data_IF_317195556268
#
_entry.id   IF_317195556268
#
_cell.length_a   1.000
_cell.length_b   1.000
_cell.length_c   1.000
_cell.angle_alpha   90.00
_cell.angle_beta   90.00
_cell.angle_gamma   90.00
#
_symmetry.space_group_name_H-M   'P 1'
#
loop_
_entity.id
_entity.type
_entity.pdbx_description
1 polymer ?
#
# COMPACT_ATOMS: atom_id res chain seq x y z
N UNK A 1 -11.93 10.91 -32.97
CA UNK A 1 -12.07 11.63 -30.65
C UNK A 1 -10.96 10.40 -30.46
N UNK A 2 -11.00 11.65 -29.24
CA UNK A 2 -9.55 11.00 -28.46
C UNK A 2 -10.14 9.71 -27.72
N UNK A 3 -9.75 8.64 -26.83
CA UNK A 3 -10.01 7.87 -26.40
C UNK A 3 -9.37 7.89 -25.26
N UNK A 4 -10.57 7.75 -24.13
CA UNK A 4 -10.60 8.11 -22.70
C UNK A 4 -10.60 6.57 -21.77
N UNK A 5 -9.60 6.50 -20.58
CA UNK A 5 -9.77 5.12 -20.02
C UNK A 5 -9.44 5.48 -18.23
N UNK A 6 -9.53 5.10 -17.40
CA UNK A 6 -8.89 5.22 -16.33
C UNK A 6 -8.15 4.20 -16.08
N UNK A 7 -6.99 3.69 -15.75
CA UNK A 7 -5.64 2.55 -15.34
C UNK A 7 -5.95 2.40 -14.11
N UNK A 8 -6.70 1.32 -13.38
CA UNK A 8 -6.07 0.91 -11.93
C UNK A 8 -5.45 -0.43 -11.96
N UNK A 9 -4.82 -0.80 -10.52
CA UNK A 9 -4.66 -2.36 -10.06
C UNK A 9 -5.00 -2.41 -9.04
N UNK A 10 -4.65 -3.93 -8.49
CA UNK A 10 -4.40 -4.07 -7.05
C UNK A 10 -5.26 -3.50 -5.73
N UNK A 11 -6.61 -3.64 -6.44
CA UNK A 11 -7.55 -3.15 -5.52
C UNK A 11 -7.74 -4.02 -4.46
N UNK A 12 -7.39 -5.44 -4.17
CA UNK A 12 -7.53 -6.31 -3.23
C UNK A 12 -8.32 -6.66 -2.65
N UNK A 13 -9.58 -6.69 -3.02
CA UNK A 13 -10.99 -7.12 -2.68
C UNK A 13 -10.65 -7.86 -1.52
N UNK A 14 -11.68 -7.71 -0.21
CA UNK A 14 -11.35 -8.78 0.53
C UNK A 14 -9.91 -8.66 1.37
N UNK A 15 -9.03 -8.07 1.24
CA UNK A 15 -7.86 -8.03 2.20
C UNK A 15 -8.51 -7.83 3.64
N UNK A 16 -7.95 -8.63 5.07
CA UNK A 16 -8.64 -8.13 6.25
C UNK A 16 -7.55 -7.66 6.89
N UNK A 17 -6.50 -7.20 6.39
CA UNK A 17 -5.21 -6.44 7.32
C UNK A 17 -4.95 -6.95 8.58
N UNK A 18 -4.99 -8.47 8.75
CA UNK A 18 -4.84 -9.03 9.78
C UNK A 18 -3.52 -9.18 10.62
N UNK A 19 -2.45 -8.35 9.41
CA UNK A 19 -0.94 -7.82 9.99
C UNK A 19 -0.85 -6.49 10.75
N UNK A 20 -2.18 -5.77 10.90
CA UNK A 20 -2.65 -4.10 10.73
C UNK A 20 -2.61 -4.19 12.53
N UNK A 21 -2.17 -3.69 13.59
CA UNK A 21 -2.77 -3.86 14.71
C UNK A 21 -4.23 -3.09 15.28
N UNK A 22 -4.92 -3.59 16.14
CA UNK A 22 -5.92 -2.81 16.02
C UNK A 22 -6.16 -2.40 17.08
N UNK A 23 -6.38 -0.89 16.88
CA UNK A 23 -6.33 0.18 17.86
C UNK A 23 -7.74 -0.43 19.42
N UNK A 24 -7.71 0.41 20.03
CA UNK A 24 -9.07 -0.17 21.51
C UNK A 24 -10.15 0.11 20.97
N UNK A 25 -10.11 1.33 20.14
CA UNK A 25 -12.08 1.29 19.11
C UNK A 25 -12.54 -0.27 18.40
N UNK A 26 -11.52 -1.11 18.09
CA UNK A 26 -12.14 -2.00 17.53
C UNK A 26 -12.17 -2.48 16.17
N UNK A 27 -12.04 -1.24 15.23
CA UNK A 27 -12.76 -0.96 13.80
C UNK A 27 -11.78 -0.39 12.81
N UNK A 28 -10.38 -0.29 12.85
CA UNK A 28 -9.58 -0.57 11.82
C UNK A 28 -9.66 -1.15 10.98
N UNK A 29 -9.40 -2.04 11.31
CA UNK A 29 -9.52 -3.67 9.71
C UNK A 29 -10.45 -3.33 9.03
N UNK A 30 -11.47 -3.19 9.79
CA UNK A 30 -13.29 -3.06 9.20
C UNK A 30 -13.17 -1.76 8.07
N UNK A 31 -12.87 -0.59 8.30
CA UNK A 31 -12.90 0.12 8.05
C UNK A 31 -11.80 0.54 6.75
N UNK A 32 -10.91 -0.38 6.55
CA UNK A 32 -9.45 -0.09 5.95
C UNK A 32 -10.09 -1.21 4.60
N UNK A 33 -10.88 -2.31 5.22
CA UNK A 33 -11.72 -3.26 4.03
C UNK A 33 -12.19 -2.08 3.46
N UNK A 34 -13.70 -1.82 3.68
CA UNK A 34 -14.61 -0.81 3.11
C UNK A 34 -14.16 0.07 2.62
N UNK A 35 -12.89 0.98 3.10
CA UNK A 35 -12.11 1.81 2.19
C UNK A 35 -11.41 1.47 0.77
N UNK A 36 -11.14 -0.23 0.86
CA UNK A 36 -10.99 -0.77 -0.67
C UNK A 36 -12.15 -1.31 -1.77
N UNK A 37 -13.29 -1.22 -0.44
CA UNK A 37 -14.78 -1.88 -1.73
C UNK A 37 -15.25 -0.28 -2.08
N UNK A 38 -15.06 1.14 -1.14
CA UNK A 38 -15.31 2.00 -1.86
C UNK A 38 -14.40 2.30 -2.93
N UNK A 39 -13.53 1.96 -3.30
CA UNK A 39 -13.14 2.22 -4.32
C UNK A 39 -13.65 2.02 -5.48
N UNK A 40 -14.38 1.21 -6.10
CA UNK A 40 -15.35 0.68 -6.78
C UNK A 40 -15.76 2.12 -7.56
N UNK A 41 -16.53 2.85 -6.53
CA UNK A 41 -17.19 3.52 -6.33
C UNK A 41 -16.60 4.93 -6.72
N UNK A 42 -15.41 5.34 -6.01
CA UNK A 42 -14.57 6.19 -6.48
C UNK A 42 -14.14 6.69 -8.08
N UNK A 43 -13.72 4.67 -8.42
CA UNK A 43 -13.01 4.50 -9.97
C UNK A 43 -13.95 5.16 -10.60
N UNK A 44 -15.00 4.83 -10.64
CA UNK A 44 -16.58 5.09 -11.44
C UNK A 44 -16.79 6.86 -11.41
N UNK A 45 -16.49 6.95 -10.35
CA UNK A 45 -16.36 8.51 -10.24
C UNK A 45 -15.64 9.39 -10.97
N UNK A 46 -14.39 9.36 -10.32
CA UNK A 46 -13.03 9.50 -11.47
C UNK A 46 -13.36 9.34 -12.92
N UNK A 47 -14.15 8.61 -13.67
CA UNK A 47 -13.86 7.91 -14.74
C UNK A 47 -15.28 9.18 -15.44
N UNK A 48 -16.60 8.94 -14.85
CA UNK A 48 -17.22 10.37 -14.95
C UNK A 48 -16.84 11.62 -15.19
N UNK A 49 -16.01 11.42 -14.46
CA UNK A 49 -15.58 13.41 -13.98
C UNK A 49 -14.10 13.72 -15.25
N UNK A 50 -13.47 12.64 -15.97
CA UNK A 50 -12.69 12.84 -16.70
C UNK A 50 -12.97 12.23 -18.08
N UNK A 51 -14.70 12.13 -18.88
CA UNK A 51 -15.34 11.76 -19.62
C UNK A 51 -14.84 10.28 -20.14
N UNK A 52 -14.18 8.92 -18.94
CA UNK A 52 -13.85 7.96 -19.74
C UNK A 52 -14.77 6.47 -19.72
N UNK A 53 -15.01 6.11 -20.48
CA UNK A 53 -15.84 4.96 -20.30
C UNK A 53 -15.78 3.92 -20.18
N UNK A 54 -13.84 3.70 -19.75
CA UNK A 54 -13.55 2.74 -19.58
C UNK A 54 -12.89 2.84 -18.32
N UNK A 55 -12.52 1.60 -17.78
CA UNK A 55 -11.98 0.95 -16.34
C UNK A 55 -11.10 -0.24 -16.52
N UNK A 56 -9.73 -0.13 -16.63
CA UNK A 56 -8.81 -1.12 -17.20
C UNK A 56 -8.36 -1.44 -15.59
N UNK A 57 -8.62 -2.88 -15.21
CA UNK A 57 -7.83 -2.92 -13.71
C UNK A 57 -6.85 -4.35 -14.06
N UNK A 58 -5.79 -3.54 -13.75
CA UNK A 58 -4.49 -4.18 -14.20
C UNK A 58 -4.10 -5.60 -13.15
N UNK A 59 -5.02 -6.57 -13.03
CA UNK A 59 -4.59 -7.50 -12.41
C UNK A 59 -5.01 -7.16 -10.58
N UNK A 60 -4.65 -7.89 -9.97
CA UNK A 60 -5.15 -8.24 -8.34
C UNK A 60 -6.57 -7.63 -7.44
N UNK A 61 -7.32 -7.90 -8.62
CA UNK A 61 -8.72 -7.41 -8.55
C UNK A 61 -8.78 -7.65 -6.80
N UNK A 62 -9.39 -9.09 -6.92
CA UNK A 62 -9.87 -9.92 -5.63
C UNK A 62 -8.08 -10.72 -4.88
N UNK A 63 -8.20 -10.35 -3.50
CA UNK A 63 -7.68 -10.92 -2.46
C UNK A 63 -8.17 -12.08 -1.88
N UNK A 64 -9.59 -12.36 -1.92
CA UNK A 64 -10.57 -13.46 -1.44
C UNK A 64 -10.44 -14.42 -2.66
N UNK A 65 -10.63 -15.99 -2.48
CA UNK A 65 -11.15 -17.24 -3.79
C UNK A 65 -12.88 -16.68 -3.86
N UNK A 66 -13.69 -15.71 -3.14
CA UNK A 66 -14.78 -15.97 -3.87
C UNK A 66 -15.27 -13.64 -3.98
N UNK A 67 -15.27 -13.68 -5.56
CA UNK A 67 -16.08 -12.18 -5.12
C UNK A 67 -16.78 -12.11 -4.32
N UNK A 68 -16.89 -10.86 -3.84
CA UNK A 68 -18.42 -10.47 -3.43
C UNK A 68 -18.97 -9.81 -4.62
N UNK A 69 -20.46 -10.71 -4.46
CA UNK A 69 -21.60 -10.58 -5.03
C UNK A 69 -21.89 -8.71 -5.13
N UNK A 70 -21.29 -8.17 -3.83
CA UNK A 70 -21.77 -6.69 -3.79
C UNK A 70 -20.59 -5.80 -4.56
N UNK A 71 -19.29 -6.44 -5.43
CA UNK A 71 -18.46 -5.61 -6.34
C UNK A 71 -18.91 -5.59 -7.14
N UNK A 72 -19.59 -7.37 -7.91
CA UNK A 72 -20.16 -7.00 -9.09
C UNK A 72 -21.64 -6.20 -8.91
N UNK A 73 -22.05 -6.07 -8.30
CA UNK A 73 -23.81 -4.79 -8.28
C UNK A 73 -22.89 -3.73 -8.01
N UNK A 74 -22.05 -3.28 -7.30
CA UNK A 74 -21.47 -1.97 -7.28
C UNK A 74 -20.61 -2.03 -8.98
N UNK A 75 -20.18 -2.55 -9.39
CA UNK A 75 -19.82 -2.18 -10.46
C UNK A 75 -20.92 -2.04 -11.58
N UNK A 76 -21.84 -3.05 -11.54
CA UNK A 76 -23.36 -2.87 -11.84
C UNK A 76 -23.70 -1.53 -12.29
N UNK A 77 -23.61 -0.68 -10.85
CA UNK A 77 -24.48 0.33 -10.42
C UNK A 77 -23.63 1.49 -11.22
N UNK A 78 -22.48 1.52 -11.45
CA UNK A 78 -22.04 2.59 -11.84
C UNK A 78 -22.47 2.83 -13.81
N UNK A 79 -22.97 3.18 -14.04
CA UNK A 79 -23.62 3.80 -15.50
C UNK A 79 -22.66 4.36 -16.26
N UNK A 80 -22.48 3.98 -17.44
CA UNK A 80 -21.72 4.46 -17.94
C UNK A 80 -20.42 4.31 -18.00
N UNK A 81 -19.45 2.70 -17.34
CA UNK A 81 -18.70 2.65 -17.07
C UNK A 81 -18.56 1.20 -17.73
N UNK A 82 -17.26 0.61 -18.41
CA UNK A 82 -16.91 -0.66 -18.60
C UNK A 82 -15.88 -0.82 -18.29
N UNK A 83 -15.96 -2.36 -17.46
CA UNK A 83 -14.97 -2.35 -16.46
C UNK A 83 -14.47 -3.91 -17.37
N UNK A 84 -12.70 -3.36 -17.52
CA UNK A 84 -12.01 -4.66 -17.78
C UNK A 84 -11.45 -5.49 -16.77
N UNK A 85 -11.08 -6.44 -16.59
CA UNK A 85 -10.69 -6.95 -15.59
C UNK A 85 -10.01 -8.19 -15.85
N UNK A 86 -8.47 -7.82 -15.43
CA UNK A 86 -7.32 -8.97 -15.91
C UNK A 86 -7.11 -9.59 -14.45
N UNK A 87 -6.99 -11.07 -14.84
CA UNK A 87 -6.52 -11.71 -13.32
C UNK A 87 -4.57 -11.07 -12.80
N UNK A 88 -4.64 -11.43 -11.64
CA UNK A 88 -3.64 -10.96 -11.33
C UNK A 88 -2.55 -11.97 -10.88
N UNK A 89 -1.66 -11.94 -9.84
CA UNK A 89 -1.01 -12.59 -9.02
C UNK A 89 -2.06 -13.01 -8.13
N UNK A 90 -2.61 -12.63 -7.51
CA UNK A 90 -3.49 -13.15 -6.03
C UNK A 90 -4.55 -13.82 -6.55
N UNK A 91 -5.33 -13.10 -7.64
CA UNK A 91 -6.58 -13.60 -8.18
C UNK A 91 -5.86 -14.60 -9.39
N UNK A 92 -4.84 -15.19 -9.87
CA UNK A 92 -4.56 -15.81 -10.91
C UNK A 92 -5.86 -17.43 -11.39
N UNK A 93 -5.89 -17.23 -12.52
CA UNK A 93 -6.46 -18.19 -13.44
C UNK A 93 -6.68 -19.85 -12.55
N UNK A 94 -5.71 -20.13 -12.06
CA UNK A 94 -5.56 -21.41 -11.22
C UNK A 94 -5.93 -21.57 -9.78
N UNK A 95 -5.51 -20.45 -9.13
CA UNK A 95 -5.81 -20.68 -7.78
C UNK A 95 -7.18 -19.88 -7.11
N UNK A 96 -7.92 -19.07 -8.29
CA UNK A 96 -9.01 -18.06 -8.09
C UNK A 96 -9.95 -19.23 -9.28
N UNK A 97 -9.87 -20.03 -9.50
CA UNK A 97 -10.87 -20.69 -10.96
C UNK A 97 -12.43 -20.10 -10.57
N UNK A 98 -12.49 -20.32 -9.23
CA UNK A 98 -14.12 -20.26 -8.91
C UNK A 98 -14.61 -18.74 -8.89
N UNK A 99 -13.57 -17.66 -8.79
CA UNK A 99 -13.88 -16.03 -8.91
C UNK A 99 -14.39 -15.61 -10.23
N UNK A 100 -13.50 -16.30 -11.47
CA UNK A 100 -13.41 -16.15 -12.61
C UNK A 100 -14.37 -17.01 -13.58
N UNK A 101 -14.70 -17.79 -12.80
CA UNK A 101 -15.91 -19.12 -13.16
C UNK A 101 -17.31 -18.07 -12.70
N UNK A 102 -17.23 -17.33 -11.84
CA UNK A 102 -18.52 -16.71 -11.30
C UNK A 102 -18.76 -15.50 -12.29
N UNK A 103 -17.69 -14.76 -12.27
CA UNK A 103 -17.59 -13.64 -13.27
C UNK A 103 -17.79 -13.99 -14.71
N UNK A 104 -17.34 -15.14 -15.33
CA UNK A 104 -18.17 -15.34 -16.81
C UNK A 104 -19.10 -15.75 -16.31
N UNK A 105 -19.79 -16.02 -15.60
CA UNK A 105 -21.46 -16.98 -15.59
C UNK A 105 -22.34 -15.78 -15.17
N UNK A 106 -21.94 -14.82 -14.33
CA UNK A 106 -23.34 -13.83 -13.77
C UNK A 106 -22.55 -12.54 -13.61
N UNK A 107 -21.68 -12.04 -14.54
CA UNK A 107 -21.24 -10.62 -14.57
C UNK A 107 -22.32 -9.77 -15.14
N UNK A 108 -22.77 -8.23 -14.72
CA UNK A 108 -23.28 -7.64 -15.32
C UNK A 108 -22.77 -7.45 -17.09
N UNK A 109 -23.84 -6.92 -17.69
CA UNK A 109 -22.90 -6.53 -19.06
C UNK A 109 -21.75 -5.67 -19.27
N UNK A 110 -21.86 -4.81 -18.37
CA UNK A 110 -20.51 -3.76 -18.10
C UNK A 110 -18.71 -4.42 -17.32
N UNK A 111 -19.41 -5.66 -17.52
CA UNK A 111 -18.30 -5.91 -16.24
C UNK A 111 -17.53 -7.39 -17.34
N UNK A 112 -16.12 -6.88 -17.69
CA UNK A 112 -15.77 -7.67 -18.77
C UNK A 112 -14.30 -8.96 -18.10
N UNK A 113 -14.58 -9.87 -18.33
CA UNK A 113 -13.39 -10.67 -17.41
C UNK A 113 -12.26 -10.97 -18.83
N UNK A 114 -10.67 -10.97 -18.58
CA UNK A 114 -10.32 -11.24 -19.46
C UNK A 114 -9.07 -11.93 -18.84
N UNK A 115 -9.84 -13.20 -19.70
CA UNK A 115 -9.18 -14.63 -19.19
C UNK A 115 -8.67 -15.25 -20.25
N UNK A 116 -8.81 -14.90 -21.48
CA UNK A 116 -7.83 -14.80 -22.68
C UNK A 116 -6.86 -14.35 -22.78
N UNK A 117 -6.19 -14.56 -23.83
CA UNK A 117 -4.79 -13.01 -24.59
C UNK A 117 -5.41 -13.14 -26.09
N UNK A 118 -6.69 -13.51 -26.48
CA UNK A 118 -7.20 -12.87 -27.59
C UNK A 118 -7.31 -10.95 -27.89
N UNK A 119 -7.27 -10.84 -28.72
CA UNK A 119 -7.48 -9.04 -28.86
C UNK A 119 -8.61 -8.90 -29.09
N UNK A 120 -9.55 -7.99 -28.17
CA UNK A 120 -10.67 -7.22 -27.43
C UNK A 120 -10.66 -5.37 -28.26
N UNK A 121 -11.44 -5.74 -29.14
CA UNK A 121 -12.53 -4.78 -29.62
C UNK A 121 -12.72 -3.70 -28.64
N UNK A 122 -12.52 -2.56 -27.82
CA UNK A 122 -12.98 -2.13 -26.55
C UNK A 122 -14.33 -0.29 -26.95
N UNK A 123 -13.61 -0.06 -27.78
CA UNK A 123 -14.05 0.91 -28.72
C UNK A 123 -14.33 0.70 -30.06
N UNK A 124 -14.60 1.36 -30.80
CA UNK A 124 -14.35 1.54 -32.34
C UNK A 124 -12.54 2.08 -32.52
N UNK A 125 -11.77 1.53 -33.56
CA UNK A 125 -10.56 1.74 -33.69
C UNK A 125 -9.48 1.40 -32.25
N UNK A 126 -10.37 0.57 -31.27
CA UNK A 126 -8.94 1.03 -29.80
C UNK A 126 -9.04 -0.67 -30.11
N UNK A 127 -8.22 -1.49 -29.74
CA UNK A 127 -7.36 -2.79 -29.19
C UNK A 127 -6.83 -2.73 -27.72
N UNK A 128 -7.46 -4.00 -26.91
CA UNK A 128 -6.92 -3.88 -25.92
C UNK A 128 -6.14 -5.93 -26.22
N UNK A 129 -4.90 -5.34 -25.70
CA UNK A 129 -4.03 -6.73 -25.79
C UNK A 129 -3.94 -7.85 -24.20
N UNK A 130 -4.77 -8.26 -23.45
CA UNK A 130 -5.16 -8.62 -22.24
C UNK A 130 -3.50 -9.66 -22.25
N UNK A 131 -2.87 -9.66 -20.96
CA UNK A 131 -2.03 -10.40 -20.70
C UNK A 131 -2.30 -11.00 -19.38
N UNK A 132 -3.56 -12.32 -19.37
CA UNK A 132 -3.65 -12.42 -18.03
C UNK A 132 -3.14 -13.66 -17.14
N UNK A 133 -2.33 -13.64 -15.52
CA UNK A 133 -1.78 -14.19 -15.14
C UNK A 133 -2.53 -15.72 -15.12
N UNK A 134 -1.89 -16.71 -15.46
CA UNK A 134 -2.39 -17.93 -15.58
C UNK A 134 -2.47 -18.87 -14.12
N UNK A 135 -1.23 -18.80 -13.50
CA UNK A 135 -0.64 -19.31 -12.69
C UNK A 135 0.37 -18.14 -12.14
N UNK A 136 0.50 -18.07 -10.27
CA UNK A 136 1.69 -17.58 -10.33
C UNK A 136 2.89 -17.90 -10.04
N UNK A 137 4.13 -17.13 -10.68
CA UNK A 137 5.35 -17.35 -10.71
C UNK A 137 5.59 -18.36 -12.20
N UNK A 138 4.98 -17.32 -13.25
CA UNK A 138 4.95 -18.95 -14.64
C UNK A 138 6.32 -18.88 -15.33
N UNK A 139 7.59 -18.35 -14.74
CA UNK A 139 8.70 -18.47 -15.10
C UNK A 139 8.94 -17.91 -16.66
N UNK A 140 8.09 -17.28 -17.13
CA UNK A 140 8.04 -16.50 -18.07
C UNK A 140 7.22 -15.02 -18.30
N UNK A 141 7.89 -14.06 -18.96
CA UNK A 141 7.04 -12.89 -19.42
C UNK A 141 6.00 -13.40 -20.25
N UNK A 142 4.78 -12.60 -19.31
CA UNK A 142 3.52 -13.06 -20.11
C UNK A 142 3.12 -12.13 -21.14
N UNK A 143 4.03 -10.97 -21.26
CA UNK A 143 3.87 -9.91 -22.35
C UNK A 143 4.35 -10.72 -23.68
N UNK A 144 5.27 -11.75 -23.43
CA UNK A 144 6.46 -11.63 -24.84
C UNK A 144 5.46 -12.21 -26.25
N UNK A 145 4.61 -12.73 -26.29
CA UNK A 145 3.77 -12.35 -27.41
C UNK A 145 3.45 -11.02 -28.20
N UNK A 146 3.20 -10.22 -27.45
CA UNK A 146 3.05 -8.74 -28.29
C UNK A 146 2.78 -8.23 -29.10
N UNK A 147 4.88 -8.67 -29.48
CA UNK A 147 5.36 -8.46 -30.39
C UNK A 147 4.67 -9.09 -31.89
N UNK A 148 3.90 -9.58 -31.63
CA UNK A 148 3.83 -10.70 -33.10
C UNK A 148 1.98 -10.79 -33.15
N UNK A 149 1.74 -9.54 -32.35
CA UNK A 149 -0.30 -9.67 -32.40
C UNK A 149 -0.54 -8.85 -33.68
N UNK A 150 -0.98 -8.96 -34.71
CA UNK A 150 -1.42 -7.99 -35.47
C UNK A 150 -2.75 -7.63 -35.25
N UNK A 151 -3.05 -5.97 -35.49
CA UNK A 151 -4.37 -5.59 -35.35
C UNK A 151 -4.38 -4.28 -36.63
N UNK A 152 -5.34 -3.72 -37.35
CA UNK A 152 -5.87 -3.67 -38.33
C UNK A 152 -4.70 -1.88 -38.22
N UNK A 153 -4.64 -1.67 -39.27
CA UNK A 153 -4.00 0.01 -39.46
C UNK A 153 -4.45 1.07 -38.99
N UNK A 154 -3.96 2.04 -38.14
CA UNK A 154 -4.73 2.82 -37.61
C UNK A 154 -5.31 2.79 -36.27
N UNK A 155 -5.35 1.40 -35.98
CA UNK A 155 -5.87 0.95 -34.34
C UNK A 155 -5.70 1.60 -33.33
N UNK A 156 -5.98 1.91 -32.58
CA UNK A 156 -4.99 2.26 -31.10
C UNK A 156 -4.91 1.36 -29.85
N UNK A 157 -3.56 0.79 -29.75
CA UNK A 157 -3.33 -0.36 -28.94
C UNK A 157 -2.77 -0.18 -27.84
N UNK A 158 -3.77 -0.86 -26.48
CA UNK A 158 -3.73 -0.84 -25.26
C UNK A 158 -2.68 -2.03 -24.57
N UNK A 159 -1.92 -2.40 -24.53
CA UNK A 159 -1.32 -3.56 -23.31
C UNK A 159 -2.13 -3.75 -21.91
N UNK A 160 -2.84 -4.54 -21.88
CA UNK A 160 -3.02 -4.92 -20.33
C UNK A 160 -2.23 -6.10 -19.91
N UNK A 161 -1.09 -5.93 -18.12
CA UNK A 161 -0.69 -6.89 -17.97
C UNK A 161 -0.42 -6.99 -16.49
N UNK A 162 -0.13 -8.08 -15.56
CA UNK A 162 -0.04 -7.86 -14.58
C UNK A 162 1.61 -8.31 -14.14
N UNK A 163 2.92 -7.39 -13.74
CA UNK A 163 3.97 -8.25 -13.18
C UNK A 163 4.89 -6.98 -13.19
N UNK A 164 5.85 -7.26 -12.90
CA UNK A 164 7.07 -6.38 -12.33
C UNK A 164 8.34 -6.30 -13.82
N UNK A 165 8.54 -5.24 -13.94
CA UNK A 165 9.62 -4.97 -15.28
C UNK A 165 11.06 -4.92 -14.46
N UNK A 166 11.19 -4.74 -13.33
CA UNK A 166 12.78 -4.73 -12.36
C UNK A 166 13.06 -6.38 -12.06
N UNK A 167 13.86 -6.47 -12.54
CA UNK A 167 14.56 -8.06 -12.02
C UNK A 167 15.63 -7.89 -10.96
N UNK A 168 15.38 -8.78 -10.07
CA UNK A 168 16.74 -9.22 -9.11
C UNK A 168 17.09 -10.59 -8.88
N UNK A 169 16.28 -11.40 -9.81
CA UNK A 169 16.59 -12.87 -9.65
C UNK A 169 17.13 -13.95 -10.97
N UNK A 170 17.14 -12.80 -12.20
CA UNK A 170 17.55 -13.20 -13.66
C UNK A 170 16.67 -14.31 -14.16
N UNK A 171 15.10 -14.31 -13.48
CA UNK A 171 14.17 -15.41 -13.92
C UNK A 171 13.62 -15.54 -15.02
N UNK A 172 13.73 -14.50 -15.91
CA UNK A 172 13.02 -13.98 -17.47
C UNK A 172 11.27 -14.01 -17.38
N UNK A 173 11.22 -13.56 -16.15
CA UNK A 173 9.68 -13.40 -15.52
C UNK A 173 9.31 -11.70 -16.13
N UNK A 174 10.17 -10.92 -16.10
CA UNK A 174 9.96 -9.60 -16.06
C UNK A 174 9.31 -9.05 -17.37
N UNK A 175 8.23 -7.88 -17.12
CA UNK A 175 8.35 -7.82 -18.58
C UNK A 175 9.39 -6.39 -19.14
N UNK A 176 10.05 -6.53 -20.42
CA UNK A 176 10.78 -5.56 -20.79
C UNK A 176 10.12 -3.91 -20.54
N UNK A 177 11.16 -2.94 -20.43
CA UNK A 177 10.73 -1.61 -20.24
C UNK A 177 10.32 -1.26 -20.94
N UNK A 178 10.96 -1.77 -22.12
CA UNK A 178 10.51 -1.00 -23.57
C UNK A 178 9.53 -2.20 -24.48
N UNK A 179 8.75 -2.89 -24.15
CA UNK A 179 7.37 -3.71 -24.27
C UNK A 179 6.85 -2.33 -24.99
N UNK A 180 6.05 -1.18 -24.78
CA UNK A 180 5.38 -0.80 -25.44
C UNK A 180 6.48 -0.36 -26.58
N UNK A 181 7.85 -0.20 -26.91
CA UNK A 181 8.03 -0.22 -28.30
C UNK A 181 8.16 -0.98 -29.36
N UNK A 182 8.73 -2.49 -28.40
CA UNK A 182 9.44 -3.85 -29.33
C UNK A 182 7.70 -3.84 -29.14
N UNK A 183 6.54 -4.15 -29.12
CA UNK A 183 5.12 -4.29 -29.43
C UNK A 183 4.13 -3.60 -30.16
N UNK A 184 4.94 -2.26 -30.55
CA UNK A 184 4.33 -1.35 -31.04
C UNK A 184 2.94 -0.78 -30.29
N UNK A 185 3.04 -0.54 -28.77
CA UNK A 185 1.81 -0.31 -28.20
C UNK A 185 1.51 1.45 -28.00
N UNK A 186 1.25 1.91 -28.00
CA UNK A 186 0.10 3.57 -27.99
C UNK A 186 0.15 3.40 -26.05
N UNK A 187 -0.27 2.41 -25.60
CA UNK A 187 0.08 2.34 -23.86
C UNK A 187 -0.08 0.75 -23.67
N UNK A 188 0.97 0.51 -22.23
CA UNK A 188 0.91 -0.33 -21.78
C UNK A 188 0.44 -0.35 -20.07
N UNK A 189 -0.75 -0.79 -19.63
CA UNK A 189 -1.03 -0.59 -18.61
C UNK A 189 -0.53 -1.77 -17.19
N UNK A 190 0.19 -1.40 -16.69
CA UNK A 190 0.87 -2.75 -15.69
C UNK A 190 0.47 -2.13 -14.57
N UNK A 191 0.02 -3.81 -13.46
CA UNK A 191 -0.31 -3.71 -12.64
C UNK A 191 0.83 -4.70 -11.56
N UNK A 192 0.62 -5.00 -10.09
CA UNK A 192 1.91 -5.61 -9.49
C UNK A 192 2.61 -4.21 -8.24
N UNK A 193 2.64 -3.34 -9.05
CA UNK A 193 3.53 -2.63 -8.10
C UNK A 193 2.41 -1.38 -7.46
N UNK A 194 2.02 -1.63 -5.79
CA UNK A 194 1.35 -1.00 -5.78
C UNK A 194 2.00 0.86 -4.65
N UNK A 195 3.24 1.44 -5.92
CA UNK A 195 3.04 2.74 -5.86
C UNK A 195 2.93 2.92 -7.27
N UNK A 196 2.98 4.40 -7.37
CA UNK A 196 2.74 5.45 -8.91
C UNK A 196 4.38 4.97 -9.33
N UNK A 197 4.18 4.59 -10.88
CA UNK A 197 5.67 4.57 -11.36
C UNK A 197 5.57 4.29 -12.75
N UNK A 198 6.35 5.43 -13.35
CA UNK A 198 6.17 5.64 -14.95
C UNK A 198 7.68 4.83 -15.45
N UNK A 199 7.58 3.93 -15.92
CA UNK A 199 8.59 3.31 -16.71
C UNK A 199 8.94 3.80 -18.06
N UNK A 200 8.35 4.27 -19.22
CA UNK A 200 8.06 5.06 -19.74
C UNK A 200 6.85 6.49 -20.28
N UNK A 201 6.64 7.46 -21.05
CA UNK A 201 5.18 7.79 -21.43
C UNK A 201 4.19 6.87 -21.71
N UNK A 202 4.43 5.73 -22.16
CA UNK A 202 3.34 4.73 -22.49
C UNK A 202 3.41 3.42 -21.66
N UNK A 203 4.06 3.46 -20.62
CA UNK A 203 4.19 2.11 -19.68
C UNK A 203 4.44 2.70 -18.66
N UNK A 204 3.40 2.10 -17.56
CA UNK A 204 3.28 3.15 -15.91
C UNK A 204 2.29 1.81 -15.35
N UNK A 205 2.41 2.44 -14.08
CA UNK A 205 2.24 1.43 -13.06
C UNK A 205 0.92 2.29 -12.05
N UNK A 206 -0.14 2.35 -12.05
CA UNK A 206 -1.21 3.27 -11.36
C UNK A 206 -0.87 3.56 -9.93
N UNK A 207 -0.51 2.31 -9.14
CA UNK A 207 -0.36 1.75 -8.09
C UNK A 207 -1.33 1.20 -7.37
N UNK A 208 -1.91 1.33 -6.36
CA UNK A 208 -2.99 0.89 -5.40
C UNK A 208 -3.87 1.72 -5.33
N UNK A 209 -5.49 1.75 -5.45
CA UNK A 209 -6.24 3.26 -5.66
C UNK A 209 -6.78 3.42 -4.02
N UNK A 210 -6.11 2.71 -2.73
CA UNK A 210 -6.24 2.38 -1.44
C UNK A 210 -5.19 2.20 -1.07
N UNK A 211 -4.08 2.66 -0.47
CA UNK A 211 -3.16 1.52 0.31
C UNK A 211 -3.15 0.87 1.04
N UNK A 212 -2.34 -0.13 1.51
CA UNK A 212 -1.80 -0.97 2.08
C UNK A 212 -0.45 -1.15 3.25
N UNK A 213 0.35 -0.33 2.90
CA UNK A 213 1.56 -0.60 3.20
C UNK A 213 2.06 1.07 3.46
N UNK A 214 3.24 1.28 4.27
CA UNK A 214 3.46 2.56 5.21
C UNK A 214 4.90 2.91 4.08
N UNK A 215 5.22 2.23 2.58
CA UNK A 215 6.03 2.17 1.69
C UNK A 215 6.12 3.78 0.79
N UNK A 216 4.37 4.31 0.73
CA UNK A 216 4.13 5.62 -0.37
C UNK A 216 4.78 6.81 0.33
N UNK A 217 3.65 7.16 1.57
CA UNK A 217 4.21 8.24 1.81
C UNK A 217 2.99 9.50 1.49
N UNK A 218 1.71 8.59 0.56
CA UNK A 218 0.92 9.04 -0.12
C UNK A 218 -0.64 8.36 -0.32
N UNK A 219 -1.48 9.02 -0.68
CA UNK A 219 -2.72 8.31 -0.88
C UNK A 219 -2.62 7.68 -2.48
N UNK A 220 -3.42 6.56 -2.23
CA UNK A 220 -4.10 5.32 -3.61
C UNK A 220 -4.21 6.44 -4.22
N UNK A 221 -4.24 6.22 -5.67
CA UNK A 221 -4.62 6.72 -6.91
C UNK A 221 -4.53 6.01 -8.61
N UNK A 222 -5.63 6.39 -9.32
CA UNK A 222 -5.84 5.81 -10.42
C UNK A 222 -4.62 6.49 -10.98
N UNK A 223 -4.98 6.06 -12.59
CA UNK A 223 -4.01 7.01 -14.05
C UNK A 223 -5.74 7.41 -14.54
N UNK A 224 -5.93 8.84 -15.27
CA UNK A 224 -6.72 8.97 -16.12
C UNK A 224 -5.59 9.24 -17.27
N UNK A 225 -6.21 8.43 -17.99
CA UNK A 225 -5.29 8.51 -19.86
C UNK A 225 -5.54 8.58 -20.85
N UNK A 226 -5.78 9.76 -21.80
CA UNK A 226 -5.98 10.12 -23.07
C UNK A 226 -5.18 9.79 -24.02
N UNK A 227 -5.66 9.16 -24.77
CA UNK A 227 -5.22 8.98 -26.60
C UNK A 227 -5.65 9.27 -27.57
N UNK A 228 -5.23 10.17 -28.17
CA UNK A 228 -5.80 11.22 -29.09
C UNK A 228 -5.73 10.14 -30.74
N UNK A 229 -4.87 9.67 -30.90
CA UNK A 229 -4.61 8.89 -31.83
C UNK A 229 -3.22 7.57 -31.91
N UNK A 230 -3.31 6.39 -33.07
CA UNK A 230 -2.28 5.71 -32.55
C UNK A 230 -1.16 6.40 -32.76
N UNK A 231 0.11 5.91 -32.30
CA UNK A 231 1.19 6.61 -32.23
C UNK A 231 1.63 8.02 -31.80
N UNK A 232 0.58 8.37 -31.42
CA UNK A 232 0.31 9.66 -30.20
C UNK A 232 0.83 9.39 -28.59
N UNK A 233 1.73 10.35 -28.10
CA UNK A 233 1.81 9.69 -26.43
C UNK A 233 0.39 10.11 -25.95
N UNK A 234 0.74 9.56 -24.94
CA UNK A 234 -0.09 9.27 -23.99
C UNK A 234 -0.01 10.50 -23.06
N UNK A 235 -1.68 11.33 -22.67
CA UNK A 235 -1.95 12.32 -21.92
C UNK A 235 -2.37 11.50 -20.90
N UNK A 236 -1.60 11.87 -19.43
CA UNK A 236 -1.48 10.57 -18.22
C UNK A 236 -1.48 11.62 -16.99
N UNK A 237 -2.97 11.89 -16.42
CA UNK A 237 -3.07 12.24 -14.99
C UNK A 237 -3.28 11.30 -13.63
N UNK A 238 -3.04 11.39 -12.76
CA UNK A 238 -3.04 11.07 -11.70
C UNK A 238 -3.76 11.35 -10.68
N UNK A 239 -5.14 10.84 -10.20
CA UNK A 239 -5.98 10.92 -9.97
C UNK A 239 -6.00 10.21 -8.42
N UNK A 240 -5.89 11.38 -7.27
CA UNK A 240 -5.91 10.22 -6.12
C UNK A 240 -7.31 10.10 -5.67
N UNK A 241 -7.44 9.06 -5.44
CA UNK A 241 -8.46 7.98 -4.52
C UNK A 241 -8.85 7.54 -3.26
N UNK A 242 -7.67 7.72 -2.57
CA UNK A 242 -7.19 7.20 -1.33
C UNK A 242 -7.82 7.59 0.14
N UNK A 243 -8.82 6.75 0.61
CA UNK A 243 -9.39 6.93 1.99
C UNK A 243 -8.07 7.62 3.14
N UNK A 244 -7.41 6.22 2.98
CA UNK A 244 -6.22 6.95 4.34
C UNK A 244 -4.79 7.19 3.15
N UNK A 245 -4.34 7.76 4.74
CA UNK A 245 -2.30 8.19 4.39
C UNK A 245 -1.96 7.06 5.14
N UNK A 246 -1.04 6.60 5.02
CA UNK A 246 0.04 5.49 5.33
C UNK A 246 0.92 6.06 5.57
N UNK A 247 1.90 6.54 6.87
CA UNK A 247 3.26 7.06 6.55
C UNK A 247 4.02 6.62 7.21
N UNK A 248 5.99 6.53 6.83
CA UNK A 248 6.37 5.72 7.84
C UNK A 248 7.88 7.47 8.07
N UNK A 249 7.67 7.68 9.44
CA UNK A 249 8.11 8.81 9.73
C UNK A 249 9.00 8.72 10.93
N UNK A 250 10.55 9.05 10.34
CA UNK A 250 11.93 8.91 11.10
C UNK A 250 11.34 9.94 11.89
N UNK A 251 12.07 9.88 13.67
CA UNK A 251 12.08 10.83 14.42
C UNK A 251 13.10 10.63 15.37
N UNK A 252 14.34 11.17 15.12
CA UNK A 252 16.03 11.03 15.55
C UNK A 252 15.38 12.60 16.74
N UNK A 253 15.78 11.96 18.11
CA UNK A 253 16.39 12.32 19.16
C UNK A 253 17.67 12.73 19.85
N UNK A 254 17.87 13.65 20.30
CA UNK A 254 18.98 13.81 20.76
C UNK A 254 19.15 14.23 21.97
N UNK A 255 19.91 14.31 23.08
CA UNK A 255 20.45 14.23 23.97
C UNK A 255 19.70 15.98 25.02
N UNK A 256 18.98 16.01 25.78
CA UNK A 256 18.23 16.84 26.59
C UNK A 256 17.37 17.37 25.25
N UNK A 257 16.65 16.61 24.73
CA UNK A 257 15.22 17.31 23.46
C UNK A 257 14.29 16.68 24.28
N UNK A 258 13.34 17.88 23.99
CA UNK A 258 11.86 17.70 24.56
C UNK A 258 11.17 16.39 23.83
N UNK A 259 11.52 15.29 23.98
CA UNK A 259 10.68 14.37 23.13
C UNK A 259 9.38 14.34 22.44
N UNK A 260 7.98 15.21 22.90
CA UNK A 260 6.77 15.38 23.35
C UNK A 260 6.98 16.47 22.26
N UNK A 261 7.32 17.46 22.63
CA UNK A 261 7.68 18.75 21.67
C UNK A 261 8.00 18.13 20.29
N UNK A 262 9.26 17.17 20.14
CA UNK A 262 9.70 17.00 18.77
C UNK A 262 8.74 15.53 18.40
N UNK A 263 7.81 14.75 19.14
CA UNK A 263 6.77 14.16 18.26
C UNK A 263 5.70 15.21 17.99
N UNK A 264 5.16 16.10 18.50
CA UNK A 264 4.32 17.02 17.65
C UNK A 264 4.69 18.38 16.99
N UNK A 265 5.61 18.31 16.52
CA UNK A 265 6.16 18.61 15.19
C UNK A 265 6.16 17.95 14.47
N UNK A 266 6.40 16.60 14.42
CA UNK A 266 6.39 15.52 13.26
C UNK A 266 4.25 15.05 12.49
N UNK A 267 3.75 15.10 13.47
CA UNK A 267 2.32 15.15 13.59
C UNK A 267 1.52 15.61 12.19
N UNK A 268 0.54 15.30 11.38
CA UNK A 268 0.11 16.02 10.50
C UNK A 268 -0.78 16.44 11.35
N UNK A 269 -1.08 18.48 11.32
CA UNK A 269 -2.37 19.11 11.87
C UNK A 269 -3.81 19.01 11.08
N UNK A 270 -4.22 18.05 10.02
CA UNK A 270 -5.23 18.14 9.37
C UNK A 270 -5.32 16.09 8.88
N UNK A 271 -6.66 16.03 9.17
CA UNK A 271 -7.22 14.60 8.52
C UNK A 271 -6.52 13.07 9.81
N UNK A 272 -6.40 13.66 10.64
CA UNK A 272 -5.89 12.48 11.66
C UNK A 272 -6.98 11.22 11.72
N UNK A 273 -7.73 11.14 11.33
CA UNK A 273 -8.54 10.22 12.21
C UNK A 273 -8.45 9.26 10.74
N UNK A 274 -8.29 9.59 9.17
CA UNK A 274 -7.71 8.18 8.47
C UNK A 274 -6.07 8.85 7.80
N UNK A 275 -5.57 9.06 9.05
CA UNK A 275 -3.90 8.54 9.00
C UNK A 275 -3.24 7.30 9.98
N UNK A 276 -2.86 6.71 9.02
CA UNK A 276 -1.99 5.60 9.33
C UNK A 276 -0.46 6.11 9.99
N UNK A 277 0.34 6.15 11.06
CA UNK A 277 1.10 6.94 10.90
C UNK A 277 2.21 5.61 11.69
N UNK A 278 3.37 5.70 11.39
CA UNK A 278 4.41 4.91 12.33
C UNK A 278 5.69 5.81 12.42
N UNK A 279 5.94 6.26 13.91
CA UNK A 279 6.86 6.88 14.04
C UNK A 279 8.20 5.69 14.76
N UNK A 280 9.40 6.28 13.80
CA UNK A 280 9.89 5.49 13.90
C UNK A 280 11.32 6.53 14.59
N UNK A 281 11.33 6.00 16.35
CA UNK A 281 12.06 7.19 16.88
C UNK A 281 13.61 6.18 16.85
N UNK A 282 14.63 7.06 16.66
CA UNK A 282 15.87 6.81 16.51
C UNK A 282 16.98 7.57 17.48
N UNK A 283 17.92 7.24 18.22
CA UNK A 283 19.01 8.05 18.95
C UNK A 283 18.93 7.53 20.37
N UNK A 284 19.07 8.86 21.07
CA UNK A 284 19.42 8.65 22.83
C UNK A 284 18.35 9.52 23.33
N UNK A 285 17.47 9.11 24.46
CA UNK A 285 17.62 9.75 25.35
C UNK A 285 16.95 9.34 26.83
N UNK A 286 16.84 10.17 27.48
CA UNK A 286 16.81 9.69 29.13
C UNK A 286 15.44 9.04 29.69
N UNK A 287 15.55 8.07 30.68
CA UNK A 287 14.25 7.16 31.05
C UNK A 287 12.76 7.88 31.11
N UNK A 288 13.12 9.47 31.38
CA UNK A 288 12.13 10.30 31.65
C UNK A 288 11.71 10.97 30.03
N UNK A 289 12.37 10.92 29.35
CA UNK A 289 12.25 11.09 28.19
C UNK A 289 11.56 9.98 27.11
N UNK A 290 11.96 8.78 27.05
CA UNK A 290 11.28 7.88 26.81
C UNK A 290 9.89 7.58 26.93
N UNK A 291 9.46 7.83 28.55
CA UNK A 291 8.27 8.11 29.46
C UNK A 291 7.49 9.11 28.86
N UNK A 292 7.92 10.13 28.48
CA UNK A 292 7.30 11.35 27.79
C UNK A 292 7.16 11.08 26.40
N UNK A 293 7.91 10.19 25.53
CA UNK A 293 7.57 10.41 24.37
C UNK A 293 6.36 9.08 24.57
N UNK A 294 6.23 8.20 25.06
CA UNK A 294 5.10 6.70 25.32
C UNK A 294 3.92 8.00 25.40
N UNK A 295 3.91 8.71 26.61
CA UNK A 295 2.78 9.21 27.36
C UNK A 295 1.97 10.28 26.04
N UNK A 296 2.64 11.18 25.06
CA UNK A 296 2.83 11.95 23.67
C UNK A 296 2.07 10.89 23.13
N UNK A 297 2.50 10.04 22.62
CA UNK A 297 1.97 9.00 21.20
C UNK A 297 0.62 8.63 22.05
N UNK A 298 0.64 8.19 23.26
CA UNK A 298 -0.65 7.26 24.19
C UNK A 298 -1.71 8.67 24.10
N UNK A 299 -1.43 9.61 24.47
CA UNK A 299 -2.63 11.18 24.23
C UNK A 299 -2.72 11.87 23.01
N UNK A 300 -2.13 11.27 21.91
CA UNK A 300 -2.46 11.73 20.19
C UNK A 300 -2.89 10.30 19.58
N UNK A 301 -2.86 9.12 20.29
CA UNK A 301 -3.50 7.94 19.44
C UNK A 301 -4.84 7.77 18.95
N UNK A 302 -6.35 8.37 20.20
CA UNK A 302 -7.27 8.26 19.86
C UNK A 302 -7.44 9.33 18.66
N UNK A 303 -6.59 10.19 18.17
CA UNK A 303 -7.29 11.40 16.96
C UNK A 303 -7.12 10.56 15.55
N UNK A 304 -6.17 9.60 15.59
CA UNK A 304 -5.58 8.79 14.44
C UNK A 304 -6.19 7.79 13.99
N UNK A 305 -6.22 7.48 12.54
CA UNK A 305 -6.69 5.88 12.51
C UNK A 305 -5.59 4.85 13.01
N UNK A 306 -4.23 5.22 12.69
CA UNK A 306 -3.23 4.42 13.78
C UNK A 306 -2.06 5.04 13.84
N UNK A 307 -1.43 5.15 15.11
CA UNK A 307 -0.48 5.92 15.54
C UNK A 307 0.48 4.62 16.40
N UNK A 308 1.41 4.50 15.71
CA UNK A 308 1.99 3.40 16.55
C UNK A 308 3.91 3.88 16.61
N UNK A 309 4.57 3.68 17.63
CA UNK A 309 5.95 3.95 18.20
C UNK A 309 6.69 3.25 17.95
N UNK A 310 8.03 2.84 17.53
CA UNK A 310 8.42 2.27 17.00
C UNK A 310 10.43 2.34 17.50
N UNK A 311 10.01 2.21 18.93
CA UNK A 311 11.65 2.61 19.60
C UNK A 311 12.49 1.63 19.16
N UNK A 312 12.59 0.86 18.27
CA UNK A 312 13.74 0.04 18.36
C UNK A 312 15.41 0.85 18.07
N UNK A 313 15.09 1.78 17.32
CA UNK A 313 16.40 2.55 17.40
C UNK A 313 16.62 3.42 18.38
N UNK A 314 15.40 3.64 19.71
CA UNK A 314 15.87 4.60 20.29
C UNK A 314 16.92 4.39 21.50
N UNK A 315 17.97 4.28 22.22
CA UNK A 315 18.83 4.22 23.09
C UNK A 315 18.44 4.78 24.35
N UNK A 316 19.10 4.33 25.34
CA UNK A 316 18.98 4.56 27.06
C UNK A 316 20.15 6.06 27.14
N UNK A 317 20.05 7.05 27.63
CA UNK A 317 21.08 7.76 28.32
C UNK A 317 21.13 7.29 29.71
N UNK A 318 22.15 6.76 30.25
CA UNK A 318 22.54 6.24 31.41
C UNK A 318 22.90 7.39 32.34
N UNK A 319 21.60 7.48 33.18
CA UNK A 319 21.46 8.63 34.30
C UNK A 319 21.42 8.04 35.80
N UNK A 320 22.25 8.20 36.49
CA UNK A 320 22.24 8.01 38.14
C UNK A 320 20.99 8.65 38.58
N UNK A 321 20.63 10.14 38.24
CA UNK A 321 19.77 10.60 39.35
C UNK A 321 18.09 10.24 38.48
N UNK A 322 18.13 9.21 37.28
CA UNK A 322 17.02 9.08 36.95
C UNK A 322 16.44 7.99 37.81
N UNK A 323 17.21 7.15 38.76
CA UNK A 323 16.85 6.33 39.12
C UNK A 323 15.94 6.57 40.64
N UNK A 324 16.18 7.70 41.04
CA UNK A 324 15.97 8.16 41.95
C UNK A 324 14.28 8.60 42.17
N UNK A 325 13.57 8.87 40.72
CA UNK A 325 12.09 8.78 40.43
C UNK A 325 11.31 7.12 40.45
N UNK A 326 12.14 6.51 40.59
CA UNK A 326 11.76 4.70 40.56
C UNK A 326 11.80 4.44 42.25
N UNK A 327 12.59 4.64 42.58
CA UNK A 327 12.65 4.52 44.27
C UNK A 327 14.00 5.13 44.82
N UNK A 328 13.94 5.64 45.85
CA UNK A 328 15.06 6.28 47.05
C UNK A 328 16.17 4.94 47.23
N UNK A 329 15.36 4.12 47.62
CA UNK A 329 15.72 2.88 48.67
C UNK A 329 14.92 1.42 48.65
N UNK A 330 15.55 0.69 48.49
CA UNK A 330 14.54 -0.70 48.20
C UNK A 330 14.77 -1.43 47.66
N UNK A 331 13.89 -2.44 47.02
CA UNK A 331 13.86 -3.91 46.22
C UNK A 331 13.92 -3.33 45.17
N UNK A 332 13.39 -1.97 44.68
CA UNK A 332 13.06 -1.61 43.30
C UNK A 332 13.69 -1.07 42.53
N UNK A 333 14.52 -0.15 43.91
CA UNK A 333 16.07 0.52 43.48
C UNK A 333 17.20 0.03 42.62
N UNK A 334 17.51 -1.31 43.51
CA UNK A 334 18.26 -2.57 43.76
C UNK A 334 17.66 -3.28 42.28
N UNK A 335 16.75 -3.71 41.91
CA UNK A 335 16.64 -4.06 40.72
C UNK A 335 16.53 -2.80 39.42
N UNK A 336 16.50 -1.83 39.58
CA UNK A 336 16.66 -0.29 38.46
C UNK A 336 18.04 -0.41 38.61
N UNK A 337 19.16 -0.87 39.41
CA UNK A 337 20.20 -0.63 39.33
C UNK A 337 20.98 -1.20 38.86
N UNK A 338 20.62 -2.61 39.22
CA UNK A 338 20.78 -3.75 38.24
C UNK A 338 20.54 -3.74 36.77
N UNK A 339 19.34 -3.61 36.37
CA UNK A 339 18.95 -3.43 34.86
C UNK A 339 19.77 -2.58 34.28
N UNK A 340 19.94 -0.98 34.97
CA UNK A 340 21.31 0.05 34.47
C UNK A 340 22.27 -0.60 34.35
N UNK A 341 23.21 -1.12 35.35
CA UNK A 341 24.19 -2.01 35.06
C UNK A 341 24.46 -2.94 33.51
N UNK A 342 23.41 -3.54 33.25
CA UNK A 342 23.42 -4.86 32.64
C UNK A 342 22.76 -4.22 31.35
N UNK A 343 21.91 -2.74 31.30
CA UNK A 343 22.18 -2.31 30.04
C UNK A 343 23.30 -1.13 29.78
N UNK A 344 24.38 -0.94 30.33
CA UNK A 344 25.69 -0.26 30.07
C UNK A 344 26.63 -1.20 29.92
N UNK A 345 26.63 -2.60 30.32
CA UNK A 345 27.88 -3.32 30.24
C UNK A 345 28.13 -3.87 28.99
N UNK A 346 29.21 -3.37 28.30
CA UNK A 346 30.07 -3.89 27.05
C UNK A 346 29.85 -5.08 26.67
N UNK A 347 30.32 -5.52 27.76
CA UNK A 347 30.55 -7.44 27.94
C UNK A 347 29.75 -8.11 27.83
N UNK A 348 28.54 -7.74 27.95
CA UNK A 348 27.27 -8.68 27.63
C UNK A 348 26.78 -8.71 25.74
N UNK A 349 26.57 -9.34 25.65
CA UNK A 349 25.32 -9.43 24.23
C UNK A 349 24.66 -8.49 24.46
N UNK A 350 24.28 -7.22 22.55
CA UNK A 350 23.69 -6.91 22.51
C UNK A 350 22.15 -6.89 22.87
N UNK A 351 21.87 -8.47 22.50
CA UNK A 351 20.23 -8.40 22.43
C UNK A 351 19.77 -8.55 24.44
N UNK A 352 21.08 -8.56 25.58
CA UNK A 352 21.06 -8.71 26.98
C UNK A 352 20.92 -7.47 27.37
N UNK A 353 21.73 -6.38 26.58
CA UNK A 353 21.75 -5.11 26.98
C UNK A 353 20.22 -4.65 26.38
N UNK A 354 20.14 -4.70 25.28
CA UNK A 354 18.68 -4.19 25.22
C UNK A 354 17.70 -4.50 25.86
N UNK A 355 17.74 -6.19 25.96
CA UNK A 355 16.18 -6.19 27.30
C UNK A 355 16.34 -5.39 28.99
N UNK A 356 17.57 -5.45 28.45
CA UNK A 356 17.83 -4.81 30.28
C UNK A 356 17.26 -3.56 30.33
N UNK A 357 17.70 -2.49 29.36
CA UNK A 357 17.23 -1.29 28.88
C UNK A 357 15.64 -1.28 28.99
N UNK A 358 14.86 -2.06 28.09
CA UNK A 358 13.73 -2.57 27.81
C UNK A 358 13.34 -2.10 29.14
N UNK A 359 13.74 -3.33 30.20
CA UNK A 359 13.25 -3.80 31.35
C UNK A 359 13.28 -2.35 32.26
N UNK A 360 14.32 -1.66 32.06
CA UNK A 360 14.54 -0.54 32.98
C UNK A 360 13.01 0.58 32.38
N UNK A 361 13.18 0.65 31.17
CA UNK A 361 12.22 1.69 30.92
C UNK A 361 10.81 1.23 31.47
N UNK A 362 10.42 -0.12 31.09
CA UNK A 362 9.53 -0.40 31.31
C UNK A 362 8.95 0.31 33.42
N UNK A 363 9.54 -0.49 34.05
CA UNK A 363 10.15 -0.64 35.67
C UNK A 363 9.78 1.16 35.89
N UNK A 364 10.18 2.42 35.32
CA UNK A 364 10.37 3.51 35.41
C UNK A 364 9.00 3.99 35.21
N UNK A 365 8.02 3.64 33.99
CA UNK A 365 6.86 3.69 33.59
C UNK A 365 6.03 3.58 34.67
N UNK A 366 6.17 2.19 35.04
CA UNK A 366 4.58 1.78 36.24
C UNK A 366 5.08 2.51 37.32
N UNK A 367 6.48 2.35 37.84
CA UNK A 367 6.93 3.43 39.03
C UNK A 367 6.33 4.85 39.23
N UNK A 368 6.16 5.71 38.14
CA UNK A 368 5.37 7.33 37.79
C UNK A 368 4.20 6.88 37.89
N UNK A 369 3.64 5.89 36.95
CA UNK A 369 2.32 6.05 37.17
C UNK A 369 1.62 5.58 38.59
N UNK A 370 2.33 5.00 39.07
CA UNK A 370 1.76 4.89 40.71
C UNK A 370 1.83 5.48 41.54
N UNK A 371 2.91 6.64 41.24
CA UNK A 371 2.80 7.94 42.09
C UNK A 371 1.70 8.81 41.63
N UNK A 372 0.99 8.99 40.74
CA UNK A 372 0.16 9.98 40.26
C UNK A 372 -1.27 9.29 40.70
#
# INVERSE_FOLDING_TARGET
MAFRFIHTSDLHLGRRFANIAEPPDGNLRGRLMEARFDKIRALATAAQDRGAGHVLLAGDTFDSATPSRQALAAMRDAQGVQWWLLPGNHDNLRNAEQVWDEINQNAPENVHALRGTDVVEIAPGVALLPCPVPVRATGRDLTKDLPGIATPEGVIRIGLAHGGVVDFTESGEQIPPDRDRSAGLDYLALGDWHGRLQVSPRTQYPGTPEQDRFKHGARGQCLAVTLTQSGAVPEVTGIETGSFLWSDVALPLHDGEDTAAALDARLPTAARRNSLLRIRAGGWTSLAGHAALRAAVERHAPEFALLDLLPDGLGLLHNVTDLDAIDQAGAMRLAAERLMTEAGNDTLAEADRDIAAAALNRLYAYATEAAR
#
